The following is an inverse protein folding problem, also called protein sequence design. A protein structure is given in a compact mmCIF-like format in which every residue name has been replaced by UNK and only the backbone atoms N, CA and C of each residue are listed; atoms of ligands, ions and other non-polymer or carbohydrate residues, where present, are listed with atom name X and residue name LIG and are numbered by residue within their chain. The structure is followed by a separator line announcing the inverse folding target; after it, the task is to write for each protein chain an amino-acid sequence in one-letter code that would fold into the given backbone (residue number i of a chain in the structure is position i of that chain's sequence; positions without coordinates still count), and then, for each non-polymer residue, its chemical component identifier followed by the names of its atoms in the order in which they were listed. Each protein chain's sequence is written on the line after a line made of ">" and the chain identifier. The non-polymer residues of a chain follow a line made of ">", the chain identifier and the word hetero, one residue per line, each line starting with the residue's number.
data_IF_947933295529
#
_entry.id   IF_947933295529
#
_cell.length_a   1.000
_cell.length_b   1.000
_cell.length_c   1.000
_cell.angle_alpha   90.00
_cell.angle_beta   90.00
_cell.angle_gamma   90.00
#
_symmetry.space_group_name_H-M   'P 1'
#
loop_
_entity.id
_entity.type
_entity.pdbx_description
1 polymer ?
#
# COMPACT_ATOMS: atom_id res chain seq x y z
N UNK A 1 10.94 -8.05 13.51
CA UNK A 1 11.70 -9.04 12.91
C UNK A 1 13.31 -8.61 13.16
N UNK A 2 14.36 -9.18 13.61
CA UNK A 2 15.87 -9.40 13.45
C UNK A 2 16.49 -8.71 12.35
N UNK A 3 17.09 -7.61 12.34
CA UNK A 3 17.30 -6.81 11.40
C UNK A 3 18.81 -7.93 10.25
N UNK A 4 19.48 -8.39 11.29
CA UNK A 4 20.76 -9.65 10.34
C UNK A 4 19.54 -10.51 9.63
N UNK A 5 18.56 -11.16 10.10
CA UNK A 5 17.36 -11.88 9.00
C UNK A 5 16.86 -10.76 7.79
N UNK A 6 16.68 -9.90 8.54
CA UNK A 6 16.27 -8.89 7.35
C UNK A 6 17.01 -8.47 6.27
N UNK A 7 18.47 -8.40 6.16
CA UNK A 7 19.08 -7.93 5.40
C UNK A 7 19.57 -8.99 4.32
N UNK A 8 19.52 -10.18 4.45
CA UNK A 8 19.88 -11.38 4.14
C UNK A 8 18.83 -11.11 2.64
N UNK A 9 17.46 -10.63 2.91
CA UNK A 9 16.36 -10.84 2.19
C UNK A 9 16.22 -9.74 1.54
N UNK A 10 16.65 -8.49 1.68
CA UNK A 10 16.78 -7.06 1.52
C UNK A 10 18.02 -6.95 0.43
N UNK A 11 19.49 -7.42 0.55
CA UNK A 11 20.40 -7.43 -0.26
C UNK A 11 19.89 -8.25 -1.38
N UNK A 12 19.08 -9.60 -1.39
CA UNK A 12 18.92 -10.52 -2.92
C UNK A 12 18.22 -9.61 -3.66
N UNK A 13 17.07 -8.43 -3.10
CA UNK A 13 16.64 -8.13 -3.88
C UNK A 13 17.28 -6.47 -4.15
N UNK A 14 17.89 -6.09 -3.86
CA UNK A 14 18.69 -4.58 -3.86
C UNK A 14 19.42 -4.32 -5.68
N UNK A 15 18.72 -3.39 -6.01
CA UNK A 15 18.88 -3.19 -7.92
C UNK A 15 18.55 -3.78 -8.42
N UNK A 16 17.33 -4.69 -8.21
CA UNK A 16 16.35 -5.30 -9.14
C UNK A 16 15.45 -4.52 -9.65
N UNK A 17 15.16 -4.75 -10.94
CA UNK A 17 13.56 -4.14 -11.32
C UNK A 17 12.50 -4.50 -10.16
N UNK A 18 10.97 -3.84 -10.26
CA UNK A 18 10.04 -3.81 -9.08
C UNK A 18 9.45 -4.90 -9.77
N UNK A 19 9.42 -5.54 -10.97
CA UNK A 19 8.30 -6.81 -11.03
C UNK A 19 9.50 -8.37 -10.34
N UNK A 20 10.55 -8.06 -11.21
CA UNK A 20 11.13 -9.36 -10.76
C UNK A 20 11.25 -9.34 -9.26
N UNK A 21 11.93 -8.62 -8.81
CA UNK A 21 11.94 -8.52 -6.85
C UNK A 21 10.74 -8.88 -6.59
N UNK A 22 9.33 -8.11 -7.27
CA UNK A 22 8.09 -8.85 -6.32
C UNK A 22 8.15 -10.62 -6.85
N UNK A 23 8.40 -11.20 -7.85
CA UNK A 23 8.33 -12.97 -8.09
C UNK A 23 9.43 -13.26 -7.25
N UNK A 24 10.54 -12.98 -7.38
CA UNK A 24 11.61 -13.59 -6.30
C UNK A 24 11.57 -13.43 -4.77
N UNK A 25 10.76 -12.63 -4.09
CA UNK A 25 10.13 -12.49 -3.23
C UNK A 25 9.06 -13.47 -2.58
N UNK A 26 8.43 -13.72 -4.04
CA UNK A 26 7.38 -14.45 -3.32
C UNK A 26 7.87 -16.14 -3.32
N UNK A 27 8.59 -16.38 -3.87
CA UNK A 27 8.79 -17.97 -3.99
C UNK A 27 10.45 -17.96 -3.11
N UNK A 28 10.70 -17.17 -2.20
CA UNK A 28 11.40 -17.19 -1.02
C UNK A 28 11.06 -17.67 0.11
N UNK A 29 11.46 -18.99 0.70
CA UNK A 29 10.96 -19.48 1.71
C UNK A 29 11.41 -18.76 3.22
N UNK A 30 12.20 -17.86 3.13
CA UNK A 30 12.24 -16.92 4.37
C UNK A 30 10.94 -16.11 4.55
N UNK A 31 10.95 -15.98 5.81
CA UNK A 31 9.64 -15.55 6.53
C UNK A 31 10.07 -13.69 6.32
N UNK A 32 11.09 -13.21 6.61
CA UNK A 32 11.28 -11.69 6.34
C UNK A 32 11.02 -11.57 4.60
N UNK A 33 10.50 -12.33 3.89
CA UNK A 33 10.15 -11.64 2.50
C UNK A 33 8.71 -11.58 2.24
N UNK A 34 7.93 -12.03 3.44
CA UNK A 34 6.61 -11.69 3.18
C UNK A 34 6.54 -10.34 3.44
N UNK A 35 7.23 -9.49 4.40
CA UNK A 35 6.82 -8.24 4.87
C UNK A 35 7.61 -7.66 4.42
N UNK A 36 8.52 -7.85 3.33
CA UNK A 36 9.40 -6.77 2.98
C UNK A 36 8.79 -6.93 1.40
N UNK A 37 7.97 -7.68 0.75
CA UNK A 37 7.35 -7.89 -0.35
C UNK A 37 6.11 -6.86 0.15
N UNK A 38 5.33 -7.09 1.19
CA UNK A 38 4.15 -5.85 0.98
C UNK A 38 4.81 -4.37 1.00
N UNK A 39 6.27 -4.54 1.90
CA UNK A 39 6.80 -3.05 1.90
C UNK A 39 6.97 -2.82 0.13
N UNK A 40 7.20 -3.36 -0.60
CA UNK A 40 7.00 -3.08 -2.16
C UNK A 40 6.05 -2.97 -2.94
N UNK A 41 5.30 -3.74 -2.57
CA UNK A 41 3.85 -3.40 -3.59
C UNK A 41 3.31 -2.64 -2.85
N UNK A 42 3.60 -1.78 -2.00
CA UNK A 42 3.08 -0.72 -1.40
C UNK A 42 3.66 0.40 -1.59
N UNK A 43 4.93 0.50 -2.17
CA UNK A 43 5.98 1.49 -2.32
C UNK A 43 5.29 1.49 -4.05
N UNK A 44 5.89 0.27 -4.61
CA UNK A 44 5.17 0.86 -6.39
C UNK A 44 3.76 1.35 -6.32
N UNK A 45 2.72 0.97 -5.46
CA UNK A 45 1.34 1.15 -5.76
C UNK A 45 1.75 3.09 -5.54
N UNK A 46 2.13 3.46 -4.45
CA UNK A 46 2.22 4.72 -3.76
C UNK A 46 3.30 5.77 -5.50
N UNK A 47 4.25 5.16 -5.83
CA UNK A 47 5.13 5.51 -7.10
C UNK A 47 4.14 5.76 -8.42
N UNK A 48 3.04 4.81 -8.37
CA UNK A 48 1.87 4.83 -10.03
C UNK A 48 1.19 6.00 -9.02
N UNK A 49 0.50 5.86 -7.90
CA UNK A 49 -0.48 6.47 -7.74
C UNK A 49 -0.42 8.12 -7.27
N UNK A 50 0.90 8.66 -6.19
CA UNK A 50 1.16 9.61 -6.46
C UNK A 50 2.29 10.42 -7.47
N UNK A 51 2.75 9.64 -7.68
CA UNK A 51 3.72 9.89 -8.81
C UNK A 51 3.61 9.93 -10.23
N UNK A 52 2.87 8.97 -10.92
CA UNK A 52 2.38 8.72 -12.15
C UNK A 52 3.49 7.98 -13.06
N UNK A 53 3.97 7.45 -11.65
CA UNK A 53 5.32 6.71 -12.25
C UNK A 53 4.88 5.05 -13.45
N UNK A 54 5.61 5.21 -14.53
CA UNK A 54 5.55 3.90 -14.94
C UNK A 54 5.66 2.50 -13.99
N UNK A 55 5.03 1.49 -13.69
CA UNK A 55 5.36 0.37 -13.21
C UNK A 55 6.70 -0.50 -13.59
N UNK A 56 6.75 -0.49 -14.86
CA UNK A 56 7.74 -1.46 -15.71
C UNK A 56 9.16 -0.76 -15.36
N UNK A 57 9.33 0.26 -15.37
CA UNK A 57 10.09 1.36 -15.23
C UNK A 57 10.81 1.65 -14.12
N UNK A 58 10.48 0.90 -13.18
CA UNK A 58 10.63 1.44 -11.51
C UNK A 58 11.21 0.13 -11.11
N UNK A 59 12.74 0.74 -10.48
CA UNK A 59 13.72 -0.54 -9.85
C UNK A 59 14.07 0.25 -8.45
N UNK A 60 14.72 -0.74 -7.93
CA UNK A 60 15.02 -0.69 -6.24
C UNK A 60 16.92 -0.16 -6.29
N UNK A 61 16.32 1.20 -5.99
CA UNK A 61 17.99 1.78 -5.83
C UNK A 61 18.64 1.92 -4.40
N UNK A 62 17.80 1.42 -3.77
CA UNK A 62 18.27 1.60 -2.43
C UNK A 62 17.72 0.68 -1.27
N UNK A 63 17.63 -0.02 -0.53
CA UNK A 63 17.26 -0.60 -0.12
C UNK A 63 17.68 -0.54 1.64
N UNK A 64 17.72 -0.25 2.70
CA UNK A 64 18.01 0.05 3.84
C UNK A 64 17.42 -0.58 5.17
N UNK A 65 18.44 -1.53 6.21
CA UNK A 65 17.83 -1.81 7.13
C UNK A 65 18.47 -1.66 8.45
N UNK A 66 17.75 -1.00 9.20
CA UNK A 66 18.35 -0.34 10.49
C UNK A 66 17.80 -0.84 11.47
N UNK A 67 18.44 -1.00 12.82
CA UNK A 67 18.04 -1.70 13.75
C UNK A 67 16.50 -0.82 14.64
N UNK A 68 15.47 -1.47 14.79
CA UNK A 68 14.80 -1.19 15.62
C UNK A 68 14.78 -1.43 17.16
N UNK A 69 12.90 -0.93 18.01
CA UNK A 69 13.79 -1.29 19.16
C UNK A 69 13.80 -2.25 19.58
N UNK A 70 14.36 -2.83 20.74
CA UNK A 70 14.41 -4.07 21.36
C UNK A 70 13.55 -4.35 22.33
N UNK A 71 12.38 -5.08 22.29
CA UNK A 71 11.55 -5.88 23.09
C UNK A 71 12.35 -7.00 24.41
N UNK A 72 13.22 -6.48 25.48
CA UNK A 72 13.89 -7.61 26.65
C UNK A 72 12.42 -8.57 27.48
N UNK A 73 13.16 -9.48 27.43
CA UNK A 73 12.35 -10.62 27.72
C UNK A 73 13.39 -11.43 28.54
N UNK A 74 12.52 -12.21 29.59
CA UNK A 74 13.49 -12.99 30.42
C UNK A 74 13.03 -14.66 30.40
N UNK A 75 13.79 -14.88 30.72
CA UNK A 75 13.46 -16.76 30.92
C UNK A 75 14.06 -17.54 32.38
N UNK A 76 13.15 -17.85 33.10
CA UNK A 76 13.81 -18.17 33.95
C UNK A 76 15.18 -19.62 33.95
N UNK A 77 15.78 -19.61 35.08
CA UNK A 77 17.12 -20.48 34.78
C UNK A 77 17.24 -21.32 36.15
N UNK A 78 18.23 -22.03 35.90
CA UNK A 78 18.15 -22.88 36.89
C UNK A 78 18.73 -22.09 38.55
N UNK A 79 18.57 -22.18 39.87
CA UNK A 79 19.17 -21.40 40.73
C UNK A 79 18.57 -20.05 41.42
N UNK A 80 16.94 -19.92 40.61
CA UNK A 80 16.36 -18.79 40.87
C UNK A 80 17.00 -17.73 39.74
N UNK A 81 17.81 -17.91 38.75
CA UNK A 81 18.38 -16.45 37.82
C UNK A 81 17.56 -16.92 36.76
N UNK A 82 17.41 -15.76 35.84
CA UNK A 82 17.10 -15.80 35.02
C UNK A 82 18.10 -14.84 33.82
N UNK A 83 17.79 -15.53 32.50
CA UNK A 83 18.74 -15.40 30.85
C UNK A 83 17.66 -14.11 30.31
N UNK A 84 18.25 -12.83 29.73
CA UNK A 84 17.55 -11.90 28.89
C UNK A 84 17.32 -12.77 27.31
N UNK A 85 16.43 -12.48 26.78
CA UNK A 85 15.84 -13.16 25.71
C UNK A 85 15.50 -11.68 24.98
N UNK A 86 16.44 -11.08 23.76
CA UNK A 86 16.24 -9.99 22.98
C UNK A 86 15.48 -9.72 21.69
N UNK A 87 14.22 -9.53 21.86
CA UNK A 87 13.50 -9.48 20.72
C UNK A 87 13.61 -8.43 19.90
N UNK A 88 14.60 -8.49 18.90
CA UNK A 88 14.81 -7.31 18.10
C UNK A 88 14.13 -6.96 16.80
N UNK A 89 13.87 -5.71 16.84
CA UNK A 89 12.80 -5.30 15.83
C UNK A 89 13.94 -4.97 14.42
N UNK A 90 13.33 -4.36 13.46
CA UNK A 90 13.98 -3.69 12.39
C UNK A 90 13.25 -2.36 11.93
N UNK A 91 13.63 -1.50 11.02
CA UNK A 91 13.01 -0.44 10.14
C UNK A 91 13.81 -0.61 8.75
N UNK A 92 12.95 -0.83 8.03
CA UNK A 92 12.81 -0.87 6.33
C UNK A 92 12.79 0.21 5.75
N UNK A 93 13.72 0.68 4.95
CA UNK A 93 13.36 2.19 4.25
C UNK A 93 13.85 1.37 2.59
N UNK A 94 12.88 1.49 1.72
CA UNK A 94 12.97 0.92 0.54
C UNK A 94 12.91 2.15 -0.54
N UNK A 95 13.86 2.55 -1.57
CA UNK A 95 13.70 3.59 -2.47
C UNK A 95 14.23 3.23 -3.72
N UNK A 96 12.79 3.46 -4.21
CA UNK A 96 12.75 3.09 -5.92
C UNK A 96 13.06 5.14 -6.70
N UNK A 97 13.45 4.22 -7.56
CA UNK A 97 13.44 5.35 -8.53
C UNK A 97 13.33 4.51 -10.36
N UNK A 98 12.66 4.87 -10.90
CA UNK A 98 12.42 5.39 -12.23
C UNK A 98 13.34 5.29 -13.34
N UNK A 99 13.58 4.25 -14.12
CA UNK A 99 15.06 4.53 -15.20
C UNK A 99 14.52 5.20 -16.30
N UNK A 100 13.50 5.31 -16.52
CA UNK A 100 12.59 6.73 -17.43
C UNK A 100 12.00 7.52 -16.80
N UNK A 101 12.46 8.65 -16.71
CA UNK A 101 12.12 10.16 -16.87
C UNK A 101 10.42 9.97 -17.35
N UNK A 102 9.99 8.95 -17.85
CA UNK A 102 8.57 9.58 -18.27
C UNK A 102 7.61 9.41 -17.08
N UNK A 103 7.36 10.94 -16.15
CA UNK A 103 6.22 11.23 -15.95
C UNK A 103 5.19 10.71 -16.84
N UNK A 104 3.98 10.26 -16.33
CA UNK A 104 2.77 9.94 -17.64
C UNK A 104 2.36 11.19 -16.91
N UNK A 105 2.55 12.33 -17.96
CA UNK A 105 1.74 13.60 -18.29
C UNK A 105 0.61 12.73 -18.29
N UNK A 106 -0.36 13.66 -17.34
CA UNK A 106 -1.85 13.31 -17.25
C UNK A 106 -2.19 14.25 -19.05
N UNK A 107 -2.67 13.10 -19.69
CA UNK A 107 -3.40 14.08 -20.60
C UNK A 107 -4.47 14.51 -20.38
N UNK A 108 -4.51 15.88 -20.21
CA UNK A 108 -5.15 16.91 -19.92
C UNK A 108 -6.38 16.61 -20.96
N UNK A 109 -7.68 16.14 -20.44
CA UNK A 109 -8.85 16.10 -21.67
C UNK A 109 -8.63 17.33 -22.01
N UNK A 110 -8.83 17.55 -23.19
CA UNK A 110 -9.10 18.64 -23.91
C UNK A 110 -10.54 18.99 -23.80
N UNK A 111 -11.01 20.00 -23.01
CA UNK A 111 -12.27 20.54 -22.92
C UNK A 111 -12.65 20.90 -24.36
N UNK A 112 -13.41 19.89 -24.67
CA UNK A 112 -14.04 20.79 -26.39
C UNK A 112 -14.63 22.11 -26.21
N UNK A 113 -14.57 23.32 -26.16
CA UNK A 113 -14.82 24.09 -26.28
C UNK A 113 -16.48 24.02 -27.39
N UNK A 114 -17.36 23.80 -26.97
CA UNK A 114 -18.57 24.22 -28.10
C UNK A 114 -19.14 25.18 -27.52
N UNK A 115 -19.35 26.33 -28.35
CA UNK A 115 -19.89 27.66 -28.88
C UNK A 115 -20.89 26.97 -29.15
N UNK A 116 -22.38 27.46 -28.45
CA UNK A 116 -23.70 27.42 -29.27
C UNK A 116 -24.51 27.92 -27.99
N UNK A 117 -23.76 29.43 -29.09
CA UNK A 117 -25.04 30.35 -28.67
C UNK A 117 -26.38 29.69 -29.64
N UNK A 118 -27.64 29.71 -28.93
CA UNK A 118 -29.27 29.63 -29.53
C UNK A 118 -29.72 30.42 -28.32
N UNK A 119 -30.03 31.38 -28.81
CA UNK A 119 -31.69 32.50 -27.85
C UNK A 119 -32.76 31.57 -27.89
N UNK A 120 -32.98 32.14 -26.84
CA UNK A 120 -34.92 32.47 -27.20
C UNK A 120 -35.84 30.79 -26.54
N UNK A 121 -36.66 30.61 -25.27
CA UNK A 121 -37.80 30.21 -25.81
C UNK A 121 -38.12 30.30 -24.11
N UNK A 122 -38.87 31.38 -23.58
CA UNK A 122 -39.91 31.41 -22.65
C UNK A 122 -41.37 29.90 -22.75
N UNK A 123 -41.48 29.65 -21.39
CA UNK A 123 -42.44 29.01 -21.51
C UNK A 123 -42.34 28.69 -19.66
N UNK A 124 -43.50 29.65 -19.08
CA UNK A 124 -43.59 29.10 -17.77
C UNK A 124 -44.47 27.56 -17.40
N UNK A 125 -44.66 26.99 -17.31
CA UNK A 125 -45.88 26.81 -15.89
C UNK A 125 -45.19 25.80 -14.35
N UNK A 126 -46.45 25.94 -13.82
CA UNK A 126 -46.43 25.54 -12.12
C UNK A 126 -46.65 24.19 -12.58
N UNK A 127 -46.35 23.34 -11.24
CA UNK A 127 -46.83 22.76 -10.48
C UNK A 127 -45.76 21.35 -9.49
N UNK A 128 -46.28 22.03 -8.76
CA UNK A 128 -45.62 21.13 -7.40
C UNK A 128 -46.99 20.19 -6.93
N UNK A 129 -46.88 19.60 -5.82
CA UNK A 129 -46.25 18.15 -5.36
C UNK A 129 -46.90 17.42 -4.78
N UNK A 130 -46.27 16.31 -4.60
CA UNK A 130 -46.54 15.14 -3.36
C UNK A 130 -45.25 14.07 -3.46
N UNK A 131 -45.29 14.26 -2.25
CA UNK A 131 -45.35 13.39 -0.60
C UNK A 131 -45.49 11.67 -0.53
N UNK A 132 -44.54 11.09 -0.14
CA UNK A 132 -44.84 10.33 1.35
C UNK A 132 -44.73 8.93 0.17
N UNK A 133 -43.74 8.18 1.05
CA UNK A 133 -43.97 6.61 1.35
C UNK A 133 -42.65 6.35 2.55
N UNK A 134 -42.60 5.98 3.77
CA UNK A 134 -42.10 5.23 4.91
C UNK A 134 -42.40 3.64 4.76
N UNK A 135 -41.21 3.14 4.85
CA UNK A 135 -41.56 2.09 5.67
C UNK A 135 -40.48 0.98 5.88
N UNK A 136 -39.90 1.40 7.07
CA UNK A 136 -39.76 0.29 8.57
C UNK A 136 -40.00 -0.89 8.53
N UNK A 137 -38.94 -1.51 8.89
CA UNK A 137 -38.47 -2.55 10.06
C UNK A 137 -38.85 -4.23 9.25
N UNK A 138 -37.91 -5.49 9.73
CA UNK A 138 -38.15 -5.94 10.16
C UNK A 138 -36.89 -6.89 11.09
N UNK A 139 -36.50 -6.76 12.13
CA UNK A 139 -36.19 -7.61 13.12
C UNK A 139 -36.70 -9.00 13.19
N UNK A 140 -35.29 -10.09 12.74
CA UNK A 140 -35.93 -10.99 13.56
C UNK A 140 -34.39 -11.45 14.09
N UNK A 141 -34.66 -11.62 15.40
CA UNK A 141 -33.62 -12.42 16.12
C UNK A 141 -33.98 -13.93 16.18
N UNK A 142 -33.03 -15.30 16.48
CA UNK A 142 -33.50 -16.36 17.07
C UNK A 142 -31.98 -17.49 17.05
N UNK A 143 -31.38 -17.76 17.91
CA UNK A 143 -31.45 -18.35 19.35
C UNK A 143 -31.14 -19.92 18.75
N UNK A 144 -29.92 -20.42 19.49
CA UNK A 144 -29.70 -22.06 20.18
C UNK A 144 -29.52 -22.62 19.02
N UNK A 145 -28.60 -24.05 19.12
CA UNK A 145 -27.85 -24.20 20.11
C UNK A 145 -26.43 -24.80 20.22
#
# INVERSE_FOLDING_TARGET
>A
MSPRKVRLVVDAVRGMAGAPALAQLTFMSRAAARPVKKLLESAIANAEHNFKLDREGLYIKSALVNQGPTLKRWRPRAMGSAAPILKRTSHVTLVLESKTGAKKEAKKAESHDHDHDHAGHDHSHDEKPKAMKKTAATKTAAKKK
#
